data_IF_298810917956
#
_entry.id   IF_298810917956
#
_cell.length_a   1.000
_cell.length_b   1.000
_cell.length_c   1.000
_cell.angle_alpha   90.00
_cell.angle_beta   90.00
_cell.angle_gamma   90.00
#
_symmetry.space_group_name_H-M   'P 1'
#
loop_
_entity.id
_entity.type
_entity.pdbx_description
1 polymer ?
#
# COMPACT_ATOMS: atom_id res chain seq x y z
N UNK A 1 19.91 -2.68 -5.12
CA UNK A 1 19.35 -1.87 -3.88
C UNK A 1 19.43 -3.08 -2.79
N UNK A 2 19.22 -2.64 -1.52
CA UNK A 2 19.06 -3.89 -0.38
C UNK A 2 17.39 -3.59 0.03
N UNK A 3 17.61 -4.74 0.70
CA UNK A 3 16.20 -4.82 1.09
C UNK A 3 15.28 -4.23 1.75
N UNK A 4 16.39 -3.80 2.90
CA UNK A 4 16.11 -2.22 3.85
C UNK A 4 15.93 -1.26 3.27
N UNK A 5 16.81 -0.64 2.08
CA UNK A 5 16.44 0.52 1.24
C UNK A 5 15.21 0.08 0.31
N UNK A 6 14.60 -1.05 -0.41
CA UNK A 6 13.85 -1.41 -0.89
C UNK A 6 12.53 -0.94 0.62
N UNK A 7 12.39 -1.69 1.30
CA UNK A 7 11.56 -1.31 2.48
C UNK A 7 10.96 0.15 2.82
N UNK A 8 12.17 0.51 3.50
CA UNK A 8 12.03 2.23 3.19
C UNK A 8 11.88 2.99 2.43
N UNK A 9 12.36 2.95 1.20
CA UNK A 9 11.76 3.33 -0.10
C UNK A 9 10.03 3.50 -0.69
N UNK A 10 9.80 1.79 0.09
CA UNK A 10 8.15 1.86 -0.63
C UNK A 10 7.38 2.24 0.80
N UNK A 11 7.64 2.10 2.32
CA UNK A 11 7.08 2.97 2.84
C UNK A 11 6.90 4.18 2.75
N UNK A 12 7.91 5.03 2.41
CA UNK A 12 8.10 6.55 2.10
C UNK A 12 7.25 7.18 1.04
N UNK A 13 7.10 6.27 0.11
CA UNK A 13 6.06 6.52 -1.41
C UNK A 13 4.81 5.70 -0.86
N UNK A 14 4.92 5.18 -0.13
CA UNK A 14 3.03 5.22 0.51
C UNK A 14 2.41 5.85 1.52
N UNK A 15 3.27 6.55 2.36
CA UNK A 15 3.32 7.75 3.08
C UNK A 15 3.18 9.05 2.51
N UNK A 16 4.01 9.46 1.23
CA UNK A 16 3.46 10.25 0.73
C UNK A 16 2.47 10.53 0.08
N UNK A 17 2.17 8.72 -0.75
CA UNK A 17 1.01 8.80 -1.74
C UNK A 17 -0.60 9.45 -0.32
N UNK A 18 -0.11 8.75 0.78
CA UNK A 18 -1.49 8.78 1.71
C UNK A 18 -1.92 9.99 2.07
N UNK A 19 -0.77 11.61 2.16
CA UNK A 19 -0.43 12.57 2.63
C UNK A 19 -1.27 13.47 0.95
N UNK A 20 -0.81 13.46 0.39
CA UNK A 20 -1.15 13.79 -1.20
C UNK A 20 -2.69 13.47 -1.17
N UNK A 21 -3.27 12.41 -1.06
CA UNK A 21 -4.55 11.89 -1.27
C UNK A 21 -5.55 12.55 -0.18
N UNK A 22 -4.79 12.78 1.06
CA UNK A 22 -5.50 13.28 2.26
C UNK A 22 -5.84 14.82 1.57
N UNK A 23 -5.11 15.26 0.94
CA UNK A 23 -4.75 17.18 0.98
C UNK A 23 -6.03 16.98 -0.37
N UNK A 24 -5.81 16.73 -1.56
CA UNK A 24 -6.65 16.25 -3.06
C UNK A 24 -8.22 15.80 -2.24
N UNK A 25 -8.45 15.11 -1.57
CA UNK A 25 -9.79 14.60 -0.90
C UNK A 25 -10.13 15.28 -0.34
N UNK A 26 -9.76 16.64 0.38
CA UNK A 26 -10.33 17.13 1.77
C UNK A 26 -11.37 17.39 1.93
N UNK A 27 -12.33 17.86 0.59
CA UNK A 27 -13.62 18.33 0.74
C UNK A 27 -14.74 17.24 0.38
N UNK A 28 -14.12 16.02 -0.04
CA UNK A 28 -14.90 14.47 -0.51
C UNK A 28 -14.82 13.75 1.29
N UNK A 29 -14.61 14.26 1.23
CA UNK A 29 -15.10 13.53 3.45
C UNK A 29 -13.82 12.60 3.48
N UNK A 30 -13.40 11.97 2.23
CA UNK A 30 -12.06 11.01 2.38
C UNK A 30 -11.18 10.88 3.83
N UNK A 31 -11.28 10.05 4.73
CA UNK A 31 -10.01 9.71 5.26
C UNK A 31 -8.90 8.62 5.00
N UNK A 32 -7.64 8.96 4.55
CA UNK A 32 -6.89 8.20 4.80
C UNK A 32 -5.78 7.67 6.12
N UNK A 33 -5.54 6.51 6.36
CA UNK A 33 -5.08 6.04 7.36
C UNK A 33 -5.71 6.93 8.46
N UNK A 34 -6.83 7.61 9.17
CA UNK A 34 -7.36 8.30 10.42
C UNK A 34 -6.97 7.69 11.72
N UNK A 35 -6.60 8.34 12.45
CA UNK A 35 -6.30 8.18 14.19
C UNK A 35 -7.65 7.51 13.97
N UNK A 36 -7.80 6.53 14.59
CA UNK A 36 -9.05 5.62 15.38
C UNK A 36 -9.16 6.41 16.57
N UNK A 37 -10.03 6.12 17.27
CA UNK A 37 -10.81 6.14 18.53
C UNK A 37 -10.96 4.79 18.69
N UNK A 38 -10.82 4.90 20.51
CA UNK A 38 -11.01 3.89 20.83
C UNK A 38 -11.73 2.32 20.32
N UNK A 39 -11.39 1.00 20.01
CA UNK A 39 -12.69 -0.03 19.14
C UNK A 39 -13.40 -0.42 20.58
N UNK A 40 -15.12 -0.08 20.18
CA UNK A 40 -16.56 -0.83 20.67
C UNK A 40 -16.48 -1.57 19.95
N UNK A 41 -16.82 -2.91 20.34
CA UNK A 41 -17.04 -4.26 19.69
C UNK A 41 -15.91 -3.93 18.54
N UNK A 42 -14.48 -3.86 18.19
CA UNK A 42 -14.33 -4.70 17.52
C UNK A 42 -13.93 -3.77 16.01
N UNK A 43 -15.02 -2.62 16.45
CA UNK A 43 -15.27 -1.89 15.23
C UNK A 43 -14.50 -0.57 15.26
N UNK A 44 -13.53 0.03 14.47
CA UNK A 44 -12.44 1.30 14.63
C UNK A 44 -13.20 2.32 14.18
N UNK A 45 -13.33 3.42 14.25
CA UNK A 45 -14.28 4.86 14.42
C UNK A 45 -13.64 5.61 14.17
N UNK A 46 -13.43 6.85 13.47
CA UNK A 46 -12.97 7.93 13.12
C UNK A 46 -13.10 8.96 14.30
N UNK A 47 -12.30 9.95 14.21
CA UNK A 47 -12.53 11.00 15.26
C UNK A 47 -14.19 11.82 15.13
N UNK A 48 -14.66 11.69 13.69
CA UNK A 48 -15.42 12.27 13.31
C UNK A 48 -16.66 11.34 13.84
N UNK A 49 -17.02 10.04 14.07
CA UNK A 49 -17.72 8.57 14.25
C UNK A 49 -17.80 7.72 13.15
N UNK A 50 -16.90 8.39 11.78
CA UNK A 50 -17.44 7.03 10.43
C UNK A 50 -16.31 5.94 10.44
N UNK A 51 -17.07 4.73 10.33
CA UNK A 51 -16.19 3.38 10.55
C UNK A 51 -15.23 3.55 9.33
N UNK A 52 -13.80 3.15 9.92
CA UNK A 52 -12.89 2.45 9.91
C UNK A 52 -12.91 1.54 9.64
N UNK A 53 -12.08 1.42 8.40
CA UNK A 53 -12.31 -0.31 7.35
C UNK A 53 -10.56 -0.16 6.66
N UNK A 54 -10.15 -1.74 6.93
CA UNK A 54 -9.03 -1.68 5.63
C UNK A 54 -9.49 -2.34 4.54
N UNK A 55 -8.57 -1.45 3.67
CA UNK A 55 -8.52 -2.11 2.02
C UNK A 55 -6.79 -2.56 1.77
N UNK A 56 -7.11 -4.08 2.04
CA UNK A 56 -6.24 -5.23 1.42
C UNK A 56 -5.46 -4.90 0.20
N UNK A 57 -4.19 -4.72 0.46
CA UNK A 57 -2.89 -4.87 -0.90
C UNK A 57 -2.60 -5.67 -1.03
N UNK A 58 -2.39 -6.60 -2.12
CA UNK A 58 -1.58 -7.28 -2.52
C UNK A 58 -0.11 -7.25 -3.84
N UNK A 59 0.69 -7.20 -2.73
CA UNK A 59 1.70 -6.98 -4.01
C UNK A 59 2.59 -7.82 -4.35
N UNK A 60 2.60 -8.48 -5.89
CA UNK A 60 3.83 -9.33 -6.28
C UNK A 60 5.35 -8.66 -6.41
N UNK A 61 5.89 -8.88 -6.28
CA UNK A 61 7.33 -8.56 -6.02
C UNK A 61 8.44 -9.87 -7.08
N UNK A 62 8.70 -9.64 -7.78
CA UNK A 62 9.71 -10.35 -8.50
C UNK A 62 10.78 -10.00 -8.98
N UNK A 63 11.75 -10.76 -8.05
CA UNK A 63 13.24 -10.57 -8.48
C UNK A 63 13.84 -11.38 -9.78
N UNK A 64 14.02 -10.88 -11.04
CA UNK A 64 14.98 -11.60 -12.39
C UNK A 64 16.41 -11.50 -11.95
N UNK A 65 17.21 -12.30 -11.74
CA UNK A 65 18.72 -12.65 -12.08
C UNK A 65 19.10 -12.11 -13.71
N UNK A 66 19.44 -11.47 -14.10
CA UNK A 66 20.13 -11.24 -15.31
C UNK A 66 21.72 -11.19 -14.89
N UNK A 67 22.50 -12.57 -15.30
CA UNK A 67 23.68 -12.89 -15.34
C UNK A 67 24.39 -11.85 -16.66
N UNK A 68 24.47 -10.46 -16.15
CA UNK A 68 25.47 -9.48 -16.49
C UNK A 68 26.37 -9.15 -15.49
N UNK A 69 27.58 -8.88 -15.75
CA UNK A 69 29.21 -8.76 -14.76
C UNK A 69 28.70 -7.03 -13.72
N UNK A 70 27.98 -6.87 -12.92
CA UNK A 70 27.59 -6.09 -11.97
C UNK A 70 26.52 -6.29 -10.65
N UNK A 71 27.04 -7.23 -10.04
CA UNK A 71 26.45 -8.14 -9.19
C UNK A 71 25.53 -7.25 -8.46
N UNK A 72 24.29 -7.12 -8.74
CA UNK A 72 22.80 -6.30 -8.03
C UNK A 72 21.74 -6.92 -8.51
N UNK A 73 20.55 -6.78 -7.31
CA UNK A 73 19.68 -7.38 -7.45
C UNK A 73 18.47 -5.93 -7.90
N UNK A 74 17.72 -6.10 -9.24
CA UNK A 74 17.16 -5.22 -9.79
C UNK A 74 15.68 -5.63 -9.23
N UNK A 75 14.74 -5.14 -8.43
CA UNK A 75 13.20 -5.16 -8.54
C UNK A 75 12.35 -4.82 -9.19
N UNK A 76 11.55 -5.85 -10.05
CA UNK A 76 10.63 -5.26 -10.72
C UNK A 76 9.10 -5.51 -10.18
N UNK A 77 8.61 -4.04 -10.27
CA UNK A 77 7.50 -3.96 -9.75
C UNK A 77 6.31 -4.42 -10.99
N UNK A 78 5.82 -5.77 -11.21
CA UNK A 78 4.70 -6.22 -11.62
C UNK A 78 3.40 -5.72 -11.53
N UNK A 79 3.17 -4.34 -12.16
CA UNK A 79 1.48 -3.96 -12.24
C UNK A 79 0.95 -5.19 -12.52
N UNK A 80 -0.61 -5.19 -11.30
CA UNK A 80 -1.47 -6.62 -11.43
C UNK A 80 -2.22 -6.57 -12.69
N UNK A 81 -2.06 -7.75 -13.63
CA UNK A 81 -2.96 -7.82 -14.29
C UNK A 81 -2.27 -8.23 -16.44
N UNK A 82 -0.64 -8.42 -16.26
CA UNK A 82 -0.03 -8.91 -16.79
C UNK A 82 1.12 -10.02 -16.95
N UNK A 83 0.16 -11.38 -17.27
CA UNK A 83 0.65 -12.86 -17.77
C UNK A 83 1.87 -12.82 -18.21
N UNK A 84 3.04 -12.33 -17.97
CA UNK A 84 4.50 -12.49 -17.70
C UNK A 84 4.55 -13.86 -17.48
N UNK A 85 5.00 -15.02 -17.11
CA UNK A 85 5.56 -15.93 -16.57
C UNK A 85 7.27 -16.32 -17.73
N UNK A 86 7.81 -15.59 -16.78
CA UNK A 86 9.27 -16.20 -17.55
C UNK A 86 10.12 -16.89 -15.63
N UNK A 87 10.29 -18.32 -16.10
CA UNK A 87 10.40 -19.53 -15.47
C UNK A 87 11.35 -19.53 -14.94
N UNK A 88 12.47 -18.39 -13.98
CA UNK A 88 12.94 -18.73 -12.95
C UNK A 88 12.76 -17.14 -12.23
N UNK A 89 11.36 -16.38 -11.68
CA UNK A 89 11.53 -15.26 -10.89
C UNK A 89 10.73 -15.74 -9.44
N UNK A 90 11.94 -15.49 -8.05
CA UNK A 90 11.02 -15.78 -7.25
C UNK A 90 10.09 -14.31 -6.61
N UNK A 91 9.07 -15.34 -7.44
CA UNK A 91 7.53 -14.29 -6.14
C UNK A 91 7.97 -14.39 -5.16
N UNK A 92 8.11 -13.31 -4.29
CA UNK A 92 7.50 -12.79 -3.22
C UNK A 92 6.43 -11.83 -3.25
N UNK A 93 4.78 -11.99 -2.44
CA UNK A 93 4.04 -11.49 -2.36
C UNK A 93 4.19 -10.88 -0.90
N UNK A 94 3.61 -9.39 -1.28
CA UNK A 94 3.73 -8.38 0.24
C UNK A 94 2.27 -8.18 0.42
N UNK A 95 1.55 -8.37 1.83
CA UNK A 95 0.54 -8.25 2.09
C UNK A 95 0.44 -7.12 3.31
N UNK A 96 -0.14 -6.03 2.50
CA UNK A 96 -0.48 -5.41 3.67
C UNK A 96 -1.84 -4.61 3.80
N UNK A 97 -2.07 -3.51 4.89
CA UNK A 97 -3.60 -2.76 4.51
C UNK A 97 -3.36 -1.71 5.08
N UNK A 98 -4.52 -0.53 4.06
CA UNK A 98 -4.02 0.86 4.60
C UNK A 98 -5.65 1.19 5.40
N UNK A 99 -5.79 1.28 6.58
CA UNK A 99 -7.36 2.23 6.82
C UNK A 99 -7.81 3.18 6.42
N UNK A 100 -8.91 3.05 6.32
CA UNK A 100 -9.92 4.59 5.14
C UNK A 100 -11.28 4.50 6.36
N UNK A 101 -11.80 5.59 6.38
CA UNK A 101 -13.07 6.09 6.95
C UNK A 101 -13.23 6.89 5.02
N UNK A 102 -14.48 6.29 4.62
CA UNK A 102 -14.65 6.15 3.53
C UNK A 102 -15.45 7.23 3.11
N UNK A 103 -16.11 8.28 2.14
CA UNK A 103 -16.98 9.43 2.08
C UNK A 103 -18.23 8.94 2.45
N UNK A 104 -19.28 9.45 3.02
CA UNK A 104 -20.78 9.23 3.35
C UNK A 104 -21.50 10.11 2.51
N UNK A 105 -22.60 9.36 1.59
CA UNK A 105 -23.19 10.63 1.34
C UNK A 105 -23.74 11.92 2.18
N UNK A 106 -24.11 13.23 2.31
CA UNK A 106 -24.12 14.21 2.29
C UNK A 106 -26.13 14.01 2.11
N UNK A 107 -26.89 13.79 3.37
CA UNK A 107 -28.49 14.13 3.17
C UNK A 107 -28.53 15.61 2.93
#
# INVERSE_FOLDING_TARGET
MELKDFVKGTIKDISVAITELNEEMADSGLMVNPIADNPVDNIRYAADGRIVQDIDFNLQVSASEKMDTGGGIHINVLKAGVNNVTDNATVSTIHFHISVALPTCVG
#
